data_IF_165939405977
#
_entry.id   IF_165939405977
#
_cell.length_a   1.000
_cell.length_b   1.000
_cell.length_c   1.000
_cell.angle_alpha   90.00
_cell.angle_beta   90.00
_cell.angle_gamma   90.00
#
_symmetry.space_group_name_H-M   'P 1'
#
loop_
_entity.id
_entity.type
_entity.pdbx_description
1 polymer ?
#
# COMPACT_ATOMS: atom_id res chain seq x y z
N UNK A 1 -20.84 36.00 -49.03
CA UNK A 1 -19.02 35.45 -49.86
C UNK A 1 -18.56 34.74 -48.37
N UNK A 2 -17.99 33.46 -48.59
CA UNK A 2 -17.06 32.64 -48.22
C UNK A 2 -17.21 32.08 -46.86
N UNK A 3 -18.41 31.22 -46.77
CA UNK A 3 -17.97 29.56 -46.30
C UNK A 3 -16.69 29.59 -46.04
N UNK A 4 -16.36 28.63 -44.80
CA UNK A 4 -15.42 27.84 -44.32
C UNK A 4 -15.82 26.81 -43.29
N UNK A 5 -15.97 25.91 -44.26
CA UNK A 5 -16.28 24.51 -43.39
C UNK A 5 -15.44 24.13 -42.25
N UNK A 6 -15.69 24.07 -41.46
CA UNK A 6 -14.68 23.17 -40.06
C UNK A 6 -15.80 21.81 -39.97
N UNK A 7 -15.49 20.56 -40.23
CA UNK A 7 -15.84 19.77 -40.05
C UNK A 7 -16.18 18.96 -38.69
N UNK A 8 -17.20 18.53 -38.40
CA UNK A 8 -17.90 17.69 -36.87
C UNK A 8 -16.49 16.41 -36.80
N UNK A 9 -16.39 16.62 -35.72
CA UNK A 9 -16.12 15.00 -35.06
C UNK A 9 -17.39 15.25 -33.97
N UNK A 10 -18.89 15.25 -33.84
CA UNK A 10 -19.61 14.36 -32.30
C UNK A 10 -18.66 13.01 -32.50
N UNK A 11 -18.08 13.30 -31.26
CA UNK A 11 -18.21 11.96 -30.30
C UNK A 11 -19.26 11.76 -29.64
N UNK A 12 -20.00 10.84 -30.06
CA UNK A 12 -21.50 10.68 -29.78
C UNK A 12 -20.94 9.53 -28.32
N UNK A 13 -20.76 9.95 -27.32
CA UNK A 13 -20.55 8.87 -25.60
C UNK A 13 -21.92 8.32 -25.38
N UNK A 14 -22.04 7.09 -26.55
CA UNK A 14 -23.21 6.39 -25.77
C UNK A 14 -23.07 6.14 -24.30
N UNK A 15 -23.66 6.55 -23.41
CA UNK A 15 -23.72 6.41 -21.61
C UNK A 15 -24.70 5.21 -22.17
N UNK A 16 -24.25 3.97 -21.63
CA UNK A 16 -25.17 3.06 -21.47
C UNK A 16 -25.58 3.68 -20.16
N UNK A 17 -26.43 3.71 -19.59
CA UNK A 17 -27.29 3.67 -18.22
C UNK A 17 -27.27 2.58 -17.86
N UNK A 18 -26.35 1.98 -17.03
CA UNK A 18 -26.17 0.57 -16.10
C UNK A 18 -27.50 1.48 -14.81
N UNK A 19 -28.39 0.94 -15.21
CA UNK A 19 -29.38 0.51 -14.77
C UNK A 19 -28.96 -0.18 -13.22
N UNK A 20 -29.31 0.55 -11.99
CA UNK A 20 -28.74 0.25 -10.28
C UNK A 20 -30.05 -0.81 -10.13
N UNK A 21 -29.62 -2.20 -10.08
CA UNK A 21 -30.21 -2.85 -9.40
C UNK A 21 -30.31 -2.68 -7.57
N UNK A 22 -31.54 -3.45 -7.41
CA UNK A 22 -31.43 -3.24 -5.68
C UNK A 22 -30.45 -3.75 -4.79
N UNK A 23 -30.51 -2.31 -3.99
CA UNK A 23 -29.36 -1.70 -2.99
C UNK A 23 -27.84 -2.56 -2.71
N UNK A 24 -26.78 -2.44 -3.60
CA UNK A 24 -25.84 -2.49 -2.93
C UNK A 24 -26.12 -3.12 -0.77
N UNK A 25 -25.56 -3.55 -0.74
CA UNK A 25 -25.45 -3.89 0.79
C UNK A 25 -24.36 -3.17 1.21
N UNK A 26 -24.98 -1.88 2.06
CA UNK A 26 -24.30 -1.04 2.99
C UNK A 26 -22.78 -1.68 3.41
N UNK A 27 -21.30 -1.69 2.57
CA UNK A 27 -20.16 -1.87 3.19
C UNK A 27 -20.05 -2.64 4.49
N UNK A 28 -20.53 -4.34 4.56
CA UNK A 28 -20.22 -4.57 5.87
C UNK A 28 -19.05 -4.36 6.27
N UNK A 29 -18.64 -3.40 7.25
CA UNK A 29 -17.90 -2.89 8.34
C UNK A 29 -17.91 -4.44 9.61
N UNK A 30 -16.60 -4.33 9.87
CA UNK A 30 -16.07 -5.59 10.38
C UNK A 30 -15.84 -7.08 9.96
N UNK A 31 -14.84 -7.17 9.33
CA UNK A 31 -14.19 -8.46 9.06
C UNK A 31 -13.14 -7.93 9.37
N UNK A 32 -12.17 -8.60 10.82
CA UNK A 32 -10.95 -8.26 10.31
C UNK A 32 -10.52 -8.88 9.08
N UNK A 33 -9.63 -8.11 8.07
CA UNK A 33 -9.37 -8.58 6.93
C UNK A 33 -8.29 -9.36 7.10
N UNK A 34 -7.95 -10.78 6.83
CA UNK A 34 -6.90 -11.53 6.69
C UNK A 34 -5.60 -11.30 5.47
N UNK A 35 -6.23 -10.19 4.85
CA UNK A 35 -5.70 -9.62 3.91
C UNK A 35 -3.65 -9.12 3.96
N UNK A 36 -3.71 -10.29 3.04
CA UNK A 36 -1.80 -10.31 3.21
C UNK A 36 -1.21 -9.37 2.34
N UNK A 37 -0.80 -8.21 2.84
CA UNK A 37 -0.36 -6.93 1.87
C UNK A 37 0.85 -7.19 1.04
N UNK A 38 0.67 -6.25 0.30
CA UNK A 38 2.22 -6.08 -0.17
C UNK A 38 2.73 -4.85 -1.08
N UNK A 39 3.79 -4.28 -1.28
CA UNK A 39 4.06 -3.05 -2.20
C UNK A 39 4.55 -2.64 -3.26
N UNK A 40 3.58 -2.51 -4.23
CA UNK A 40 4.25 -2.19 -5.48
C UNK A 40 4.91 -0.58 -5.22
N UNK A 41 6.09 -0.62 -6.02
CA UNK A 41 6.49 0.79 -6.37
C UNK A 41 6.15 1.54 -7.05
N UNK A 42 6.36 2.93 -6.49
CA UNK A 42 5.60 3.52 -8.13
C UNK A 42 6.65 4.94 -7.90
N UNK A 43 7.30 4.40 -9.48
CA UNK A 43 8.54 5.61 -10.07
C UNK A 43 7.63 6.08 -10.79
N UNK A 44 7.62 7.50 -10.95
CA UNK A 44 7.23 8.96 -12.03
C UNK A 44 5.66 8.61 -12.35
N UNK A 45 5.08 8.15 -11.30
CA UNK A 45 3.73 7.79 -11.73
C UNK A 45 3.41 6.50 -12.48
N UNK A 46 4.77 5.44 -12.50
CA UNK A 46 4.69 4.32 -13.02
C UNK A 46 4.75 3.58 -12.26
N UNK A 47 3.71 2.42 -12.22
CA UNK A 47 4.24 0.98 -11.18
C UNK A 47 5.35 0.18 -11.77
N UNK A 48 5.91 0.05 -10.52
CA UNK A 48 7.37 -0.99 -10.63
C UNK A 48 7.14 -2.47 -10.26
N UNK A 49 6.94 -3.57 -11.15
CA UNK A 49 6.49 -4.48 -10.72
C UNK A 49 8.24 -5.43 -10.51
N UNK A 50 8.18 -6.51 -8.93
CA UNK A 50 7.04 -6.93 -8.35
C UNK A 50 6.72 -6.30 -7.34
N UNK A 51 5.33 -7.14 -6.51
CA UNK A 51 4.88 -6.75 -5.21
C UNK A 51 5.58 -7.26 -4.14
N UNK A 52 6.17 -6.16 -3.69
CA UNK A 52 7.33 -6.64 -2.19
C UNK A 52 6.35 -6.75 -1.28
N UNK A 53 6.14 -8.38 -1.22
CA UNK A 53 5.74 -9.00 -0.17
C UNK A 53 5.79 -8.92 1.29
N UNK A 54 4.48 -8.11 2.25
CA UNK A 54 4.88 -8.06 3.61
C UNK A 54 4.98 -9.26 4.29
N UNK A 55 6.03 -9.27 4.87
CA UNK A 55 5.96 -10.61 6.01
C UNK A 55 5.09 -10.48 7.12
N UNK A 56 4.03 -11.53 7.76
CA UNK A 56 3.53 -11.87 9.27
C UNK A 56 4.38 -12.37 9.91
N UNK A 57 5.32 -12.37 10.01
CA UNK A 57 6.26 -12.56 11.21
C UNK A 57 6.07 -11.22 12.17
N UNK A 58 6.21 -11.53 13.70
CA UNK A 58 5.74 -10.42 14.39
C UNK A 58 7.41 -9.39 14.28
N UNK A 59 8.66 -10.25 13.86
CA UNK A 59 9.70 -9.04 13.52
C UNK A 59 9.23 -8.13 12.48
N UNK A 60 8.24 -8.05 11.56
CA UNK A 60 7.73 -7.49 10.02
C UNK A 60 9.10 -7.16 9.23
N UNK A 61 8.32 -6.28 8.17
CA UNK A 61 9.27 -6.01 6.91
C UNK A 61 10.20 -4.77 7.62
N UNK A 62 11.10 -4.72 7.32
CA UNK A 62 11.75 -3.30 7.51
C UNK A 62 11.77 -2.66 6.13
N UNK A 63 12.19 -1.73 5.63
CA UNK A 63 12.32 -0.73 4.46
C UNK A 63 13.42 0.14 4.61
N UNK A 64 14.20 0.03 4.15
CA UNK A 64 15.52 0.97 4.35
C UNK A 64 17.07 1.00 3.57
N UNK A 65 17.67 1.62 2.74
CA UNK A 65 18.27 1.31 2.03
C UNK A 65 19.72 0.39 2.37
N UNK A 66 19.97 0.13 3.61
CA UNK A 66 20.83 -0.82 4.09
C UNK A 66 20.09 -1.72 5.29
N UNK A 67 19.00 -2.23 4.59
CA UNK A 67 18.13 -2.87 5.84
C UNK A 67 18.10 -4.20 5.46
N UNK A 68 18.39 -4.99 6.75
CA UNK A 68 18.77 -5.89 7.31
C UNK A 68 17.52 -6.89 7.44
N UNK A 69 17.71 -8.54 7.65
CA UNK A 69 16.85 -9.09 7.46
C UNK A 69 16.16 -10.46 6.86
N UNK A 70 15.40 -11.53 7.05
CA UNK A 70 14.75 -12.27 5.90
C UNK A 70 13.89 -11.62 4.98
N UNK A 71 13.12 -10.52 5.47
CA UNK A 71 12.07 -9.88 4.75
C UNK A 71 11.99 -8.19 4.54
N UNK A 72 13.60 -7.84 4.70
CA UNK A 72 14.20 -6.43 4.61
C UNK A 72 13.70 -6.26 3.17
N UNK A 73 13.51 -4.65 2.82
CA UNK A 73 12.86 -4.28 1.49
C UNK A 73 14.43 -2.91 1.25
N UNK A 74 14.92 -3.31 0.10
CA UNK A 74 16.28 -2.49 -0.03
C UNK A 74 16.02 -2.03 -1.43
N UNK A 75 14.98 -2.33 -2.32
CA UNK A 75 14.80 -1.62 -3.70
C UNK A 75 14.28 -0.19 -3.22
N UNK A 76 14.71 0.59 -2.95
CA UNK A 76 14.36 2.17 -2.60
C UNK A 76 15.52 3.34 -3.39
N UNK A 77 14.86 4.43 -2.99
CA UNK A 77 15.63 5.67 -3.39
C UNK A 77 17.07 6.15 -2.75
N UNK A 78 17.63 6.69 -3.56
CA UNK A 78 18.89 7.41 -2.73
C UNK A 78 18.79 8.37 -1.58
N UNK A 79 17.72 8.71 -1.15
CA UNK A 79 17.26 9.89 0.28
C UNK A 79 16.85 9.09 0.98
N UNK A 80 16.36 7.41 0.37
CA UNK A 80 15.80 6.73 1.87
C UNK A 80 16.95 5.89 3.03
N UNK A 81 17.22 6.58 3.98
CA UNK A 81 18.13 6.30 4.91
C UNK A 81 18.06 4.51 4.79
N UNK A 82 19.53 4.02 5.84
CA UNK A 82 19.58 2.75 6.22
C UNK A 82 18.57 1.73 6.68
N UNK A 83 18.26 2.06 7.51
CA UNK A 83 16.50 1.81 8.35
C UNK A 83 15.46 3.06 8.44
N UNK A 84 14.63 2.87 7.58
CA UNK A 84 13.54 4.01 7.20
C UNK A 84 12.15 3.79 8.21
N UNK A 85 11.67 2.79 7.49
CA UNK A 85 10.50 2.25 8.70
C UNK A 85 10.59 0.66 8.89
N UNK A 86 9.45 0.21 9.45
CA UNK A 86 8.97 -0.77 9.98
C UNK A 86 7.73 -1.26 9.69
N UNK A 87 7.25 -2.42 8.78
CA UNK A 87 5.84 -2.49 8.73
C UNK A 87 5.79 -3.81 9.43
N UNK A 88 4.37 -4.07 10.05
CA UNK A 88 4.34 -5.74 10.84
C UNK A 88 2.39 -5.95 10.94
N UNK A 89 2.32 -7.04 11.11
CA UNK A 89 0.85 -7.13 11.30
C UNK A 89 0.72 -7.84 12.93
N UNK A 90 0.01 -7.43 13.29
CA UNK A 90 -0.93 -7.25 14.85
C UNK A 90 -1.85 -7.40 14.91
N UNK A 91 -2.55 -8.17 15.70
CA UNK A 91 -4.15 -8.62 15.95
C UNK A 91 -4.89 -8.27 14.32
N UNK A 92 -4.55 -8.68 13.43
CA UNK A 92 -5.01 -8.60 12.31
C UNK A 92 -4.40 -7.18 11.04
N UNK A 93 -4.23 -6.29 12.14
CA UNK A 93 -3.99 -4.80 11.68
C UNK A 93 -2.41 -4.84 11.07
N UNK A 94 -2.20 -3.99 10.44
CA UNK A 94 -1.52 -3.82 9.62
C UNK A 94 -0.53 -2.31 10.45
N UNK A 95 0.37 -2.41 10.82
CA UNK A 95 0.83 -0.85 11.63
C UNK A 95 2.54 -1.16 10.51
N UNK A 96 2.53 0.43 10.88
CA UNK A 96 3.80 0.73 10.62
C UNK A 96 4.67 2.11 11.44
N UNK A 97 5.88 1.51 11.80
CA UNK A 97 6.50 2.70 12.90
C UNK A 97 7.48 3.34 11.88
N UNK A 98 8.39 4.63 11.96
CA UNK A 98 9.59 5.42 11.49
C UNK A 98 10.57 4.99 11.93
N UNK A 99 12.02 4.49 11.75
CA UNK A 99 13.02 3.81 12.07
C UNK A 99 13.72 5.55 12.49
N UNK A 100 13.54 6.48 12.88
CA UNK A 100 14.66 7.83 13.01
C UNK A 100 14.94 7.96 11.26
N UNK A 101 14.30 7.94 10.38
CA UNK A 101 14.87 8.11 8.84
C UNK A 101 14.62 9.79 9.16
N UNK A 102 15.64 10.07 7.99
CA UNK A 102 16.45 12.12 7.99
C UNK A 102 14.69 12.27 7.35
N UNK A 103 14.11 11.94 6.42
CA UNK A 103 13.42 12.93 5.89
C UNK A 103 11.75 12.54 5.62
N UNK A 104 11.66 11.04 6.97
CA UNK A 104 9.92 11.52 7.65
C UNK A 104 9.28 10.16 6.25
N UNK A 105 8.62 10.34 6.91
CA UNK A 105 7.16 9.32 6.09
C UNK A 105 5.99 10.46 6.11
N UNK A 106 5.30 10.34 4.79
CA UNK A 106 4.01 11.02 4.85
C UNK A 106 2.74 10.02 3.81
N UNK A 107 2.19 9.22 4.31
CA UNK A 107 1.57 8.25 3.45
C UNK A 107 0.37 8.75 3.22
N UNK A 108 -0.53 8.93 2.44
CA UNK A 108 -1.89 9.62 1.42
C UNK A 108 -2.49 8.31 1.47
N UNK A 109 -3.55 8.22 2.32
CA UNK A 109 -4.85 7.69 2.08
C UNK A 109 -5.49 7.12 1.15
N UNK A 110 -5.67 5.50 0.77
CA UNK A 110 -6.38 5.47 -0.23
C UNK A 110 -7.96 5.97 -0.21
N UNK A 111 -8.47 5.70 0.91
CA UNK A 111 -9.74 6.12 1.29
C UNK A 111 -10.49 7.14 0.77
N UNK A 112 -9.55 8.81 1.62
CA UNK A 112 -9.72 9.99 1.77
C UNK A 112 -8.62 10.53 0.98
N UNK A 113 -7.99 10.26 0.89
CA UNK A 113 -6.88 11.06 0.10
C UNK A 113 -5.68 12.34 0.56
N UNK A 114 -6.41 11.96 2.12
CA UNK A 114 -6.06 13.04 3.04
C UNK A 114 -4.36 12.36 3.22
N UNK A 115 -2.97 13.48 3.40
CA UNK A 115 -2.04 13.30 3.87
C UNK A 115 -2.27 12.98 5.66
N UNK A 116 -1.08 12.13 6.32
CA UNK A 116 -0.84 11.58 7.21
C UNK A 116 0.35 11.81 7.80
N UNK A 117 0.96 11.65 8.84
CA UNK A 117 2.47 11.54 9.20
C UNK A 117 2.54 10.36 10.25
N UNK A 118 3.45 9.20 9.95
CA UNK A 118 3.94 8.85 10.58
C UNK A 118 5.13 8.90 11.34
N UNK A 119 6.71 9.74 10.30
CA UNK A 119 7.23 10.37 11.41
C UNK A 119 7.67 11.34 10.41
N UNK A 120 7.54 12.83 11.27
CA UNK A 120 8.07 13.82 10.27
C UNK A 120 10.04 14.17 9.85
N UNK A 121 9.86 14.67 9.32
CA UNK A 121 11.37 14.77 8.93
C UNK A 121 12.48 15.26 10.19
N UNK A 122 12.87 14.63 9.79
CA UNK A 122 14.16 14.78 11.03
C UNK A 122 14.13 16.25 11.76
N UNK A 123 14.66 17.44 10.95
CA UNK A 123 14.72 18.59 11.15
C UNK A 123 13.17 19.16 11.85
N UNK A 124 12.14 18.53 11.65
CA UNK A 124 10.89 19.03 12.09
C UNK A 124 10.41 18.47 13.63
N UNK A 125 11.08 17.50 14.32
CA UNK A 125 10.95 16.75 15.09
C UNK A 125 10.82 17.52 16.47
N UNK A 126 10.01 17.28 17.53
CA UNK A 126 10.08 17.25 18.54
C UNK A 126 10.95 16.96 19.25
N UNK A 127 12.24 17.66 20.28
CA UNK A 127 12.86 16.63 20.82
C UNK A 127 12.42 15.67 22.44
N UNK A 128 12.84 14.86 22.38
CA UNK A 128 12.42 13.37 22.94
C UNK A 128 10.75 12.93 23.27
N UNK A 129 9.76 13.24 21.62
CA UNK A 129 9.13 12.71 21.30
C UNK A 129 9.10 11.95 20.46
N UNK A 130 8.24 10.79 20.95
CA UNK A 130 8.17 9.52 20.36
C UNK A 130 6.65 9.39 19.40
N UNK A 131 6.88 8.94 17.88
CA UNK A 131 6.71 8.90 16.67
C UNK A 131 5.45 7.35 16.95
N UNK A 132 4.77 7.20 17.62
CA UNK A 132 4.18 5.73 17.62
C UNK A 132 3.25 5.17 16.06
N UNK A 133 3.36 3.96 16.14
CA UNK A 133 2.99 3.32 15.07
C UNK A 133 1.64 3.69 14.54
N UNK A 134 1.39 3.51 13.58
CA UNK A 134 0.50 4.51 12.33
C UNK A 134 -0.57 2.95 11.87
N UNK A 135 -1.85 2.81 11.89
CA UNK A 135 -2.46 2.13 10.97
C UNK A 135 -2.13 2.23 9.57
N UNK A 136 -1.97 0.86 8.66
CA UNK A 136 -1.88 1.66 7.38
C UNK A 136 -3.16 0.05 6.53
N UNK A 137 -3.97 0.90 5.53
CA UNK A 137 -4.65 -0.26 4.91
C UNK A 137 -4.58 -0.06 3.70
N UNK A 138 -4.95 -1.35 2.59
CA UNK A 138 -5.24 -1.51 1.05
C UNK A 138 -5.10 -0.35 0.39
N UNK A 139 -4.27 0.28 -0.54
CA UNK A 139 -4.42 1.84 -1.23
C UNK A 139 -3.95 2.77 -0.91
N UNK A 140 -3.49 2.45 0.65
CA UNK A 140 -2.66 3.24 1.09
C UNK A 140 -1.37 3.89 0.16
N UNK A 141 -0.92 5.19 -0.41
CA UNK A 141 0.75 4.96 -0.57
C UNK A 141 1.69 6.19 0.22
N UNK A 142 2.69 5.06 0.57
CA UNK A 142 3.70 5.38 1.74
C UNK A 142 4.83 6.24 1.03
N UNK A 143 4.92 7.59 1.41
CA UNK A 143 5.61 8.30 0.51
C UNK A 143 6.78 8.50 1.17
N UNK A 144 7.90 7.39 0.84
CA UNK A 144 9.64 8.09 1.39
C UNK A 144 10.40 8.47 0.85
N UNK A 145 10.73 9.45 1.48
CA UNK A 145 11.83 10.43 1.19
C UNK A 145 10.47 11.59 0.07
N UNK A 146 11.52 11.98 -1.11
CA UNK A 146 10.81 12.88 -2.04
C UNK A 146 11.05 11.86 -3.58
N UNK A 147 11.46 11.08 -3.23
CA UNK A 147 11.78 9.85 -4.63
C UNK A 147 10.70 8.84 -5.07
N UNK A 148 10.68 8.03 -3.65
CA UNK A 148 9.91 7.16 -3.84
C UNK A 148 8.58 7.02 -2.89
N UNK A 149 7.36 6.08 -4.04
CA UNK A 149 6.18 5.93 -3.35
C UNK A 149 5.82 4.19 -3.30
N UNK A 150 5.18 3.90 -2.37
CA UNK A 150 4.84 2.81 -2.32
C UNK A 150 3.49 2.19 -2.24
N UNK A 151 2.46 1.95 -3.01
CA UNK A 151 0.87 1.75 -3.19
C UNK A 151 0.80 0.39 -2.49
N UNK A 152 0.30 0.62 -1.64
CA UNK A 152 0.33 -0.72 -0.35
C UNK A 152 -1.27 -1.74 -1.47
N UNK A 153 -0.83 -3.22 -1.49
CA UNK A 153 -1.91 -3.35 -2.32
C UNK A 153 -2.18 -4.99 -1.32
N UNK A 154 -3.89 -4.98 -1.67
CA UNK A 154 -4.18 -6.51 -1.17
C UNK A 154 -3.03 -7.77 -2.46
N UNK A 155 -2.95 -8.14 -1.54
CA UNK A 155 -2.54 -9.81 -2.39
C UNK A 155 -3.14 -10.67 -1.93
N UNK A 156 -4.33 -10.63 -2.96
CA UNK A 156 -5.42 -11.23 -2.44
C UNK A 156 -5.26 -12.76 -2.40
N UNK A 157 -5.62 -13.07 -1.20
CA UNK A 157 -5.22 -14.87 -0.73
C UNK A 157 -4.71 -15.35 -1.57
N UNK A 158 -3.53 -15.97 -2.17
CA UNK A 158 -3.38 -16.74 -2.46
C UNK A 158 -4.05 -18.08 -2.33
N UNK A 159 -5.10 -18.61 -2.55
CA UNK A 159 -5.66 -19.12 -1.72
C UNK A 159 -4.93 -20.83 -0.42
N UNK A 160 -4.80 -20.02 0.37
CA UNK A 160 -3.90 -21.05 1.42
C UNK A 160 -4.50 -22.50 1.92
N UNK A 161 -6.08 -22.27 1.06
CA UNK A 161 -6.76 -23.93 1.54
C UNK A 161 -6.63 -25.29 0.55
N UNK A 162 -5.18 -24.72 -0.34
CA UNK A 162 -4.97 -25.99 -1.21
C UNK A 162 -3.82 -26.82 -0.65
N UNK A 163 -3.28 -26.67 0.40
CA UNK A 163 -2.41 -27.51 1.16
C UNK A 163 -2.62 -28.41 2.87
N UNK A 164 -4.01 -28.57 2.13
CA UNK A 164 -4.89 -29.87 3.82
C UNK A 164 -5.83 -30.60 3.27
N UNK A 165 -5.70 -31.14 2.13
CA UNK A 165 -6.22 -32.34 1.75
C UNK A 165 -5.32 -33.45 0.89
N UNK A 166 -4.58 -33.91 1.43
CA UNK A 166 -3.68 -34.39 0.97
C UNK A 166 -2.76 -35.44 1.85
N UNK A 167 -3.31 -35.63 3.41
CA UNK A 167 -2.61 -36.50 4.54
C UNK A 167 -4.01 -36.98 4.86
N UNK A 168 -5.35 -37.58 4.79
CA UNK A 168 -6.33 -37.87 5.38
C UNK A 168 -6.59 -38.91 4.14
N UNK A 169 -6.16 -39.94 3.80
CA UNK A 169 -6.50 -40.85 2.95
C UNK A 169 -5.39 -42.18 2.73
N UNK A 170 -4.93 -42.41 3.57
CA UNK A 170 -4.43 -43.92 3.99
C UNK A 170 -5.15 -44.69 5.28
N UNK A 171 -6.25 -44.82 4.79
CA UNK A 171 -7.12 -46.21 5.94
C UNK A 171 -6.53 -47.77 4.70
N UNK A 172 -5.37 -48.55 4.94
CA UNK A 172 -6.06 -49.66 5.18
C UNK A 172 -4.81 -50.75 5.60
#
# INVERSE_FOLDING_TARGET
MQDYASNVLELTINTTETNFGPAFPKAESDQESDAQLGLMRIVNGKAQPPIEELTCDPAGTVIGALATGPHAITNVGFDVSRNYLRIWRENGTWWVKGLSSTNGTTPISGDSRKIYTIEPPRAQREPGKDYGPVEISMSDTLCLGTTIRFLVMDLAGSDRDTQKVHDAGNER
#
